data_IF_893423527980
#
_entry.id   IF_893423527980
#
_cell.length_a   1.000
_cell.length_b   1.000
_cell.length_c   1.000
_cell.angle_alpha   90.00
_cell.angle_beta   90.00
_cell.angle_gamma   90.00
#
_symmetry.space_group_name_H-M   'P 1'
#
loop_
_entity.id
_entity.type
_entity.pdbx_description
1 polymer ?
#
# COMPACT_ATOMS: atom_id res chain seq x y z
N UNK A 1 -7.47 -30.78 89.48
CA UNK A 1 -7.68 -32.18 89.35
C UNK A 1 -8.03 -32.34 87.77
N UNK A 2 -7.32 -33.51 86.92
CA UNK A 2 -7.41 -33.55 85.47
C UNK A 2 -7.91 -32.83 84.75
N UNK A 3 -7.11 -32.69 83.52
CA UNK A 3 -6.46 -33.34 82.57
C UNK A 3 -7.48 -33.33 81.03
N UNK A 4 -7.69 -33.52 80.23
CA UNK A 4 -6.80 -33.90 78.91
C UNK A 4 -7.11 -33.62 77.44
N UNK A 5 -6.37 -32.94 76.66
CA UNK A 5 -5.92 -33.79 75.46
C UNK A 5 -6.30 -33.84 73.96
N UNK A 6 -6.17 -33.53 72.94
CA UNK A 6 -6.01 -34.26 71.59
C UNK A 6 -7.42 -34.75 70.77
N UNK A 7 -7.69 -34.13 69.89
CA UNK A 7 -7.05 -34.12 68.64
C UNK A 7 -8.00 -35.29 67.59
N UNK A 8 -8.80 -34.87 66.23
CA UNK A 8 -8.15 -35.42 65.35
C UNK A 8 -9.00 -34.62 63.96
N UNK A 9 -8.89 -34.84 62.78
CA UNK A 9 -9.39 -34.13 61.43
C UNK A 9 -10.38 -35.47 61.03
N UNK A 10 -10.82 -34.93 60.27
CA UNK A 10 -11.76 -35.16 58.99
C UNK A 10 -12.13 -34.10 58.14
N UNK A 11 -11.49 -33.56 57.28
CA UNK A 11 -12.17 -32.86 55.96
C UNK A 11 -12.89 -33.53 55.06
N UNK A 12 -14.19 -33.59 55.17
CA UNK A 12 -15.06 -33.57 53.96
C UNK A 12 -15.48 -32.87 53.01
N UNK A 13 -15.38 -32.68 51.77
CA UNK A 13 -15.65 -32.05 50.67
C UNK A 13 -17.30 -32.17 50.78
N UNK A 14 -17.87 -30.70 50.56
CA UNK A 14 -19.14 -30.92 50.47
C UNK A 14 -19.39 -29.80 48.81
N UNK A 15 -19.85 -30.81 48.25
CA UNK A 15 -20.35 -30.42 46.55
C UNK A 15 -21.05 -29.42 46.42
N UNK A 16 -20.77 -28.27 46.61
CA UNK A 16 -21.85 -27.19 46.06
C UNK A 16 -21.84 -26.79 44.29
N UNK A 17 -22.79 -27.56 43.88
CA UNK A 17 -23.40 -27.38 42.58
C UNK A 17 -23.53 -25.98 42.20
N UNK A 18 -22.86 -25.39 40.79
CA UNK A 18 -22.74 -23.80 40.65
C UNK A 18 -24.10 -24.08 39.72
N UNK A 19 -24.88 -22.37 39.93
CA UNK A 19 -26.26 -22.77 38.65
C UNK A 19 -25.31 -22.72 37.47
N UNK A 20 -26.89 -23.17 36.68
CA UNK A 20 -26.55 -23.00 34.89
C UNK A 20 -26.22 -21.53 34.75
N UNK A 21 -25.09 -21.40 34.17
CA UNK A 21 -24.96 -20.43 32.95
C UNK A 21 -25.81 -19.98 32.84
N UNK A 22 -26.55 -18.26 32.34
CA UNK A 22 -27.03 -18.22 31.16
C UNK A 22 -26.89 -18.19 30.36
N UNK A 23 -27.37 -18.78 29.38
CA UNK A 23 -27.15 -19.24 27.83
C UNK A 23 -26.25 -17.96 27.01
N UNK A 24 -25.68 -18.47 26.21
CA UNK A 24 -25.03 -17.70 25.07
C UNK A 24 -25.95 -17.75 24.35
N UNK A 25 -26.90 -16.29 24.15
CA UNK A 25 -27.36 -16.37 23.06
C UNK A 25 -26.16 -15.71 22.19
N UNK A 26 -26.11 -16.79 21.03
CA UNK A 26 -25.38 -16.38 19.96
C UNK A 26 -25.34 -15.00 19.41
N UNK A 27 -24.12 -14.31 19.58
CA UNK A 27 -23.61 -12.71 19.10
C UNK A 27 -24.42 -13.22 17.44
N UNK A 28 -25.10 -12.38 17.34
CA UNK A 28 -25.88 -11.75 15.91
C UNK A 28 -24.71 -11.28 15.66
N UNK A 29 -24.01 -12.02 14.66
CA UNK A 29 -22.78 -11.27 14.05
C UNK A 29 -23.32 -9.70 13.15
N UNK A 30 -22.76 -8.82 12.66
CA UNK A 30 -23.36 -7.72 12.34
C UNK A 30 -23.79 -7.98 11.14
N UNK A 31 -24.57 -7.59 10.62
CA UNK A 31 -24.95 -8.05 9.03
C UNK A 31 -23.55 -7.43 8.10
N UNK A 32 -23.62 -8.62 7.73
CA UNK A 32 -22.65 -8.99 6.37
C UNK A 32 -22.66 -7.92 4.93
N UNK A 33 -21.49 -6.89 4.99
CA UNK A 33 -21.61 -5.83 3.93
C UNK A 33 -22.18 -6.52 2.80
N UNK A 34 -22.89 -5.47 1.61
CA UNK A 34 -23.11 -6.09 0.33
C UNK A 34 -22.53 -6.78 -0.74
N UNK A 35 -21.08 -7.40 -0.43
CA UNK A 35 -20.19 -7.62 -1.34
C UNK A 35 -20.88 -9.27 -0.97
N UNK A 36 -20.66 -10.02 -2.13
CA UNK A 36 -20.25 -11.38 -2.61
C UNK A 36 -19.34 -12.23 -1.34
N UNK A 37 -19.70 -13.02 -0.44
CA UNK A 37 -18.73 -13.40 0.76
C UNK A 37 -17.33 -14.42 0.01
N UNK A 38 -17.38 -14.91 -0.87
CA UNK A 38 -16.45 -15.71 -1.78
C UNK A 38 -15.52 -14.79 -2.72
N UNK A 39 -16.05 -14.33 -3.15
CA UNK A 39 -15.96 -13.27 -4.68
C UNK A 39 -15.50 -12.05 -4.65
N UNK A 40 -16.11 -11.37 -3.99
CA UNK A 40 -15.48 -10.14 -3.44
C UNK A 40 -15.16 -9.28 -2.50
N UNK A 41 -14.78 -8.40 -2.08
CA UNK A 41 -13.92 -8.03 -0.64
C UNK A 41 -14.52 -5.97 -1.08
N UNK A 42 -15.49 -5.69 0.08
CA UNK A 42 -15.70 -4.14 0.09
C UNK A 42 -14.02 -3.66 0.09
N UNK A 43 -14.14 -2.55 -0.71
CA UNK A 43 -13.19 -1.61 -0.26
C UNK A 43 -13.50 -0.69 0.20
N UNK A 44 -12.94 -0.29 1.57
CA UNK A 44 -13.48 0.87 2.20
C UNK A 44 -13.91 2.23 1.77
N UNK A 45 -13.78 2.46 0.53
CA UNK A 45 -14.57 3.57 -0.29
C UNK A 45 -15.70 3.11 -0.83
N UNK A 46 -16.05 2.00 -0.38
CA UNK A 46 -17.63 1.20 -0.54
C UNK A 46 -17.65 0.70 -2.32
N UNK A 47 -16.38 0.20 -2.59
CA UNK A 47 -16.44 -0.34 -3.92
C UNK A 47 -16.00 -1.75 -3.63
N UNK A 48 -16.89 -2.64 -4.55
CA UNK A 48 -16.74 -3.99 -4.20
C UNK A 48 -15.88 -4.34 -5.15
N UNK A 49 -14.49 -5.27 -4.92
CA UNK A 49 -13.16 -5.52 -5.62
C UNK A 49 -13.61 -7.13 -5.41
N UNK A 50 -13.91 -7.28 -6.77
CA UNK A 50 -13.54 -8.80 -7.27
C UNK A 50 -12.15 -9.58 -6.44
N UNK A 51 -11.95 -10.90 -5.41
CA UNK A 51 -11.01 -11.17 -4.39
C UNK A 51 -10.98 -12.71 -5.58
N UNK A 52 -9.99 -12.76 -5.43
CA UNK A 52 -9.56 -13.91 -5.78
C UNK A 52 -8.66 -14.98 -4.69
N UNK A 53 -8.65 -15.93 -4.37
CA UNK A 53 -8.15 -16.86 -3.07
C UNK A 53 -6.92 -17.81 -3.54
N UNK A 54 -5.92 -17.74 -3.84
CA UNK A 54 -4.79 -18.31 -3.44
C UNK A 54 -3.49 -17.66 -3.26
N UNK A 55 -2.17 -18.52 -3.87
CA UNK A 55 -0.90 -17.86 -3.77
C UNK A 55 -0.66 -16.79 -4.61
N UNK A 56 -0.23 -15.68 -4.24
CA UNK A 56 0.01 -14.25 -4.85
C UNK A 56 0.57 -14.86 -6.41
N UNK A 57 1.28 -15.82 -6.31
CA UNK A 57 2.10 -16.73 -7.81
C UNK A 57 2.73 -17.50 -7.33
N UNK A 58 2.97 -18.48 -8.58
CA UNK A 58 3.90 -19.48 -8.18
C UNK A 58 4.86 -19.64 -8.99
N UNK A 59 5.36 -18.46 -9.64
CA UNK A 59 6.13 -18.65 -10.16
C UNK A 59 7.84 -18.76 -8.95
N UNK A 60 8.65 -19.86 -9.37
CA UNK A 60 9.72 -19.78 -8.98
C UNK A 60 10.77 -18.21 -8.25
N UNK A 61 10.41 -17.40 -9.19
CA UNK A 61 11.17 -16.43 -8.98
C UNK A 61 10.48 -15.89 -7.96
N UNK A 62 9.52 -15.43 -7.74
CA UNK A 62 8.34 -15.46 -6.64
C UNK A 62 9.01 -15.93 -5.36
N UNK A 63 8.74 -17.27 -5.49
CA UNK A 63 8.99 -17.93 -4.19
C UNK A 63 10.86 -17.34 -3.62
N UNK A 64 11.61 -17.59 -4.53
CA UNK A 64 12.72 -17.64 -4.07
C UNK A 64 12.87 -16.27 -3.40
N UNK A 65 12.31 -14.94 -4.04
CA UNK A 65 12.38 -13.81 -3.07
C UNK A 65 11.71 -13.38 -1.98
N UNK A 66 10.04 -14.47 -1.55
CA UNK A 66 9.81 -13.91 -0.69
C UNK A 66 10.73 -15.42 0.90
N UNK A 67 11.28 -16.32 0.15
CA UNK A 67 12.22 -16.79 1.13
C UNK A 67 13.46 -15.88 1.41
N UNK A 68 13.70 -15.26 0.53
CA UNK A 68 14.97 -14.41 0.68
C UNK A 68 14.78 -12.99 1.64
N UNK A 69 13.22 -12.49 1.42
CA UNK A 69 13.27 -11.55 2.11
C UNK A 69 12.93 -12.03 3.89
N UNK A 70 12.45 -13.26 3.57
CA UNK A 70 12.39 -13.70 5.10
C UNK A 70 13.19 -14.11 5.89
N UNK A 71 14.38 -14.94 5.07
CA UNK A 71 15.49 -14.95 5.82
C UNK A 71 16.30 -14.13 6.27
N UNK A 72 16.47 -12.71 5.47
CA UNK A 72 16.99 -11.56 5.73
C UNK A 72 15.87 -10.45 7.33
N UNK A 73 15.13 -10.97 8.28
CA UNK A 73 14.67 -10.72 9.08
C UNK A 73 15.50 -9.27 10.27
N UNK A 74 16.80 -9.73 10.37
CA UNK A 74 17.62 -8.73 11.35
C UNK A 74 18.01 -7.48 10.57
N UNK A 75 17.29 -6.84 9.20
CA UNK A 75 17.21 -6.03 8.30
C UNK A 75 16.56 -5.00 9.41
N UNK A 76 15.13 -5.40 10.09
CA UNK A 76 14.07 -4.73 10.49
C UNK A 76 13.78 -4.59 11.77
N UNK A 77 14.69 -5.36 12.71
CA UNK A 77 15.24 -4.93 14.09
C UNK A 77 15.81 -3.75 14.44
N UNK A 78 16.54 -3.11 13.63
CA UNK A 78 17.00 -1.91 13.54
C UNK A 78 15.90 -0.92 13.83
N UNK A 79 15.09 -0.91 12.75
CA UNK A 79 13.93 -0.11 12.35
C UNK A 79 12.88 -0.02 13.69
N UNK A 80 12.44 -1.34 14.22
CA UNK A 80 11.74 -1.22 15.60
C UNK A 80 12.63 -0.75 16.60
N UNK A 81 13.81 -0.88 17.00
CA UNK A 81 14.45 -0.39 18.11
C UNK A 81 14.71 1.48 17.67
N UNK A 82 15.13 1.78 16.40
CA UNK A 82 15.06 3.65 16.00
C UNK A 82 13.31 4.16 16.17
N UNK A 83 12.65 3.53 16.06
CA UNK A 83 11.57 3.88 16.23
C UNK A 83 10.46 3.78 17.27
N UNK A 84 11.06 2.92 18.05
CA UNK A 84 10.57 2.40 19.36
C UNK A 84 11.27 3.56 20.62
N UNK A 85 12.61 3.58 20.53
CA UNK A 85 13.10 4.65 21.43
C UNK A 85 13.10 6.11 20.83
N UNK A 86 12.43 6.75 19.84
CA UNK A 86 11.78 8.07 18.95
C UNK A 86 10.92 9.02 19.84
N UNK A 87 10.63 8.18 20.86
CA UNK A 87 9.56 9.24 21.53
C UNK A 87 10.11 8.67 22.90
N UNK A 88 9.86 9.56 23.89
CA UNK A 88 10.18 9.21 25.44
C UNK A 88 8.92 9.13 26.55
N UNK A 89 7.56 9.53 25.59
CA UNK A 89 6.16 9.68 26.08
C UNK A 89 5.90 8.12 26.14
N UNK A 90 5.36 7.81 27.43
CA UNK A 90 5.11 6.50 28.20
C UNK A 90 3.97 5.77 27.15
N UNK A 91 2.97 6.93 26.71
CA UNK A 91 1.78 6.47 25.90
C UNK A 91 2.10 6.49 24.54
N UNK A 92 2.86 7.30 24.18
CA UNK A 92 3.56 6.57 22.54
C UNK A 92 3.90 5.66 22.50
N UNK A 93 4.91 5.22 23.55
CA UNK A 93 5.17 4.00 23.89
C UNK A 93 4.41 2.67 23.55
N UNK A 94 3.35 2.69 24.40
CA UNK A 94 2.28 1.77 25.04
C UNK A 94 1.50 1.90 23.17
N UNK A 95 1.36 2.84 22.78
CA UNK A 95 0.53 2.90 21.17
C UNK A 95 1.49 2.03 20.10
N UNK A 96 2.55 2.16 20.14
CA UNK A 96 3.79 1.93 19.38
C UNK A 96 3.11 0.02 19.50
N UNK A 97 2.84 -0.23 21.16
CA UNK A 97 2.84 -2.16 20.81
C UNK A 97 2.28 -2.64 19.80
N UNK A 98 2.23 -3.71 19.81
CA UNK A 98 1.65 -4.61 19.17
C UNK A 98 0.49 -3.79 18.19
N UNK A 99 -0.95 -4.45 18.51
CA UNK A 99 -2.06 -3.43 17.71
C UNK A 99 -2.73 -2.09 18.66
N UNK A 100 -1.68 -1.63 19.72
CA UNK A 100 -2.85 -0.36 20.17
C UNK A 100 -2.90 0.70 19.38
N UNK A 101 -2.06 1.13 19.10
CA UNK A 101 -2.14 2.52 17.95
C UNK A 101 -3.74 1.80 16.75
N UNK A 102 -3.32 0.89 16.41
CA UNK A 102 -4.83 0.42 15.38
C UNK A 102 -6.11 0.08 16.02
N UNK A 103 -5.70 -0.66 16.96
CA UNK A 103 -7.43 -0.36 17.71
C UNK A 103 -7.60 1.41 18.13
N UNK A 104 -6.86 1.86 18.28
CA UNK A 104 -7.16 3.49 19.08
C UNK A 104 -7.65 4.39 17.55
N UNK A 105 -7.28 3.87 16.60
CA UNK A 105 -7.63 4.57 15.10
C UNK A 105 -8.31 4.39 14.42
N UNK A 106 -8.79 2.65 14.47
CA UNK A 106 -9.45 2.08 13.74
C UNK A 106 -10.54 0.99 14.35
N UNK A 107 -10.88 1.17 15.52
CA UNK A 107 -11.57 0.57 16.50
C UNK A 107 -12.34 -0.77 16.49
N UNK A 108 -10.91 -1.76 15.92
CA UNK A 108 -11.52 -3.35 15.78
C UNK A 108 -9.95 -3.98 15.23
N UNK A 109 -10.03 -4.90 16.53
CA UNK A 109 -8.82 -6.04 16.37
C UNK A 109 -9.19 -7.24 14.62
N UNK A 110 -10.24 -7.11 14.11
CA UNK A 110 -10.57 -7.98 13.51
C UNK A 110 -10.09 -7.87 11.88
N UNK A 111 -9.86 -6.90 11.40
CA UNK A 111 -9.32 -6.52 9.98
C UNK A 111 -7.99 -6.12 10.03
N UNK A 112 -7.26 -5.77 11.14
CA UNK A 112 -6.14 -4.94 10.92
C UNK A 112 -4.96 -5.65 10.07
N UNK A 113 -4.97 -7.03 11.41
CA UNK A 113 -3.67 -7.70 10.52
C UNK A 113 -4.03 -9.21 11.38
N UNK A 114 -5.09 -9.94 10.88
CA UNK A 114 -5.80 -11.13 11.10
C UNK A 114 -6.07 -11.80 9.61
N UNK A 115 -5.40 -12.86 9.62
CA UNK A 115 -5.34 -14.00 8.59
C UNK A 115 -7.25 -14.41 8.54
N UNK A 116 -7.78 -13.90 8.58
CA UNK A 116 -9.27 -14.60 8.71
C UNK A 116 -9.46 -14.09 7.38
N UNK A 117 -10.43 -15.47 6.93
CA UNK A 117 -10.51 -15.90 5.37
C UNK A 117 -10.59 -14.75 4.45
N UNK A 118 -11.17 -13.26 4.53
CA UNK A 118 -11.37 -12.38 3.96
C UNK A 118 -9.62 -11.95 4.14
N UNK A 119 -8.92 -12.19 4.01
CA UNK A 119 -7.60 -11.64 4.18
C UNK A 119 -6.87 -11.87 3.25
N UNK A 120 -7.31 -12.51 1.99
CA UNK A 120 -6.13 -12.92 0.78
C UNK A 120 -7.08 -12.22 -0.31
N UNK A 121 -7.83 -11.15 -0.33
CA UNK A 121 -8.12 -10.94 -1.21
C UNK A 121 -7.03 -10.44 -2.11
N UNK A 122 -6.63 -11.41 -3.46
CA UNK A 122 -5.52 -10.73 -4.32
C UNK A 122 -6.84 -9.74 -5.57
N UNK A 123 -5.17 -8.71 -5.86
CA UNK A 123 -5.99 -7.83 -6.82
C UNK A 123 -7.12 -8.55 -7.89
N UNK A 124 -7.89 -7.99 -7.98
CA UNK A 124 -8.63 -9.08 -8.98
C UNK A 124 -7.96 -8.65 -10.53
N UNK A 125 -7.56 -10.11 -11.00
CA UNK A 125 -7.17 -10.26 -12.98
C UNK A 125 -9.09 -9.41 -13.82
N UNK A 126 -8.09 -8.67 -14.30
CA UNK A 126 -9.12 -7.54 -15.04
C UNK A 126 -8.63 -8.56 -16.52
N UNK A 127 -9.23 -10.21 -16.76
CA UNK A 127 -9.03 -11.12 -17.63
C UNK A 127 -9.82 -10.11 -18.95
N UNK A 128 -10.55 -9.75 -18.79
CA UNK A 128 -11.62 -8.67 -20.10
C UNK A 128 -10.59 -7.50 -20.35
N UNK A 129 -9.95 -7.03 -19.97
CA UNK A 129 -9.05 -5.58 -19.81
C UNK A 129 -8.42 -6.30 -20.61
N UNK A 130 -7.12 -7.53 -20.27
CA UNK A 130 -6.41 -7.61 -20.50
C UNK A 130 -6.73 -8.27 -22.28
N UNK A 131 -7.96 -8.96 -22.38
CA UNK A 131 -8.15 -9.59 -23.65
C UNK A 131 -8.35 -8.78 -25.03
N UNK A 132 -8.55 -7.50 -24.30
CA UNK A 132 -8.67 -6.33 -25.57
C UNK A 132 -7.05 -5.38 -25.62
N UNK A 133 -6.38 -6.02 -24.98
CA UNK A 133 -4.89 -5.35 -25.06
C UNK A 133 -4.12 -5.37 -26.02
N UNK A 134 -3.53 -4.64 -26.29
CA UNK A 134 -2.27 -5.46 -27.32
C UNK A 134 -1.12 -5.86 -27.02
N UNK A 135 -1.29 -7.22 -27.43
CA UNK A 135 0.27 -7.97 -26.86
C UNK A 135 1.52 -7.20 -27.67
N UNK A 136 2.23 -7.08 -27.10
CA UNK A 136 3.83 -7.64 -27.07
C UNK A 136 5.02 -8.01 -26.65
N UNK A 137 5.43 -8.52 -27.20
CA UNK A 137 6.96 -9.11 -26.80
C UNK A 137 7.95 -8.76 -25.87
N UNK A 138 8.11 -8.87 -24.69
CA UNK A 138 8.84 -8.25 -23.71
C UNK A 138 10.32 -8.36 -24.28
N UNK A 139 10.81 -9.22 -24.89
CA UNK A 139 11.94 -9.69 -25.88
C UNK A 139 12.30 -8.16 -26.18
N UNK A 140 11.62 -7.66 -27.19
CA UNK A 140 11.54 -6.79 -28.42
C UNK A 140 11.46 -5.87 -27.87
N UNK A 141 11.11 -5.22 -26.70
CA UNK A 141 11.05 -3.73 -25.85
C UNK A 141 12.56 -3.21 -26.29
N UNK A 142 12.62 -1.88 -26.77
CA UNK A 142 14.35 -1.59 -26.81
C UNK A 142 14.85 -1.01 -25.59
N UNK A 143 15.78 -1.40 -25.29
CA UNK A 143 16.66 -1.68 -23.66
C UNK A 143 17.42 -0.12 -24.00
N UNK A 144 17.73 0.40 -24.72
CA UNK A 144 18.65 1.37 -24.95
C UNK A 144 17.75 2.78 -24.08
N UNK A 145 18.30 3.19 -23.32
CA UNK A 145 17.60 4.46 -22.24
C UNK A 145 15.88 3.80 -22.10
N UNK A 146 15.61 3.07 -21.40
CA UNK A 146 14.71 2.41 -21.32
C UNK A 146 14.56 2.83 -19.26
N UNK A 147 13.07 3.12 -19.33
CA UNK A 147 12.65 3.43 -17.96
C UNK A 147 11.57 2.51 -18.05
N UNK A 148 12.53 1.60 -16.77
CA UNK A 148 11.00 0.52 -15.90
C UNK A 148 11.03 0.93 -14.86
N UNK A 149 9.60 0.96 -15.04
CA UNK A 149 8.85 1.97 -13.65
C UNK A 149 7.67 1.40 -12.81
N UNK A 150 7.99 0.60 -11.80
CA UNK A 150 7.01 0.21 -11.09
C UNK A 150 6.36 0.98 -10.23
N UNK A 151 4.77 1.22 -10.60
CA UNK A 151 4.27 2.59 -9.82
C UNK A 151 3.54 1.27 -8.53
N UNK A 152 3.69 1.92 -7.51
CA UNK A 152 2.97 0.87 -6.42
C UNK A 152 2.17 2.09 -5.34
N UNK A 153 0.75 2.34 -4.41
CA UNK A 153 0.14 2.55 -3.91
C UNK A 153 -1.12 1.85 -3.64
N UNK A 154 -1.94 3.49 -3.42
CA UNK A 154 -3.33 3.39 -3.66
C UNK A 154 -3.66 3.93 -5.02
N UNK A 155 -5.25 4.46 -4.64
CA UNK A 155 -5.86 5.15 -6.02
C UNK A 155 -5.39 6.01 -6.84
N UNK A 156 -4.96 6.98 -5.89
CA UNK A 156 -4.52 7.94 -7.04
C UNK A 156 -3.23 7.48 -7.70
N UNK A 157 -2.47 6.42 -8.07
CA UNK A 157 -1.45 5.35 -9.01
C UNK A 157 -2.23 4.87 -9.55
N UNK A 158 -3.45 4.21 -9.30
CA UNK A 158 -4.25 3.45 -10.17
C UNK A 158 -4.97 3.91 -10.83
N UNK A 159 -5.72 2.93 -11.52
CA UNK A 159 -6.90 3.38 -13.08
C UNK A 159 -8.38 4.26 -12.39
N UNK A 160 -7.75 5.41 -11.32
CA UNK A 160 -8.99 5.97 -11.04
C UNK A 160 -9.40 7.56 -11.17
N UNK A 161 -8.30 8.13 -11.68
CA UNK A 161 -8.58 9.14 -12.64
C UNK A 161 -9.32 9.23 -13.46
N UNK A 162 -10.41 10.36 -12.95
CA UNK A 162 -11.69 10.45 -14.06
C UNK A 162 -11.19 11.52 -15.60
N UNK A 163 -11.90 10.49 -16.80
CA UNK A 163 -12.25 11.10 -17.86
C UNK A 163 -12.37 12.54 -18.19
N UNK A 164 -11.71 13.19 -19.09
CA UNK A 164 -12.07 14.62 -19.04
C UNK A 164 -14.05 15.12 -19.46
N UNK A 165 -14.55 15.81 -18.32
CA UNK A 165 -15.41 16.66 -18.54
C UNK A 165 -16.52 15.60 -18.45
N UNK A 166 -16.14 14.52 -17.70
CA UNK A 166 -17.02 13.29 -17.25
C UNK A 166 -17.26 12.34 -18.72
N UNK A 167 -16.71 12.22 -19.69
CA UNK A 167 -16.88 12.03 -20.98
C UNK A 167 -16.62 10.56 -20.65
N UNK A 168 -17.02 9.64 -21.43
CA UNK A 168 -16.21 8.37 -20.89
C UNK A 168 -15.25 7.68 -21.95
N UNK A 169 -14.45 8.50 -22.52
CA UNK A 169 -13.10 8.52 -23.47
C UNK A 169 -12.35 8.80 -22.53
N UNK A 170 -11.31 7.65 -21.75
CA UNK A 170 -10.21 7.72 -21.67
C UNK A 170 -9.14 8.39 -22.18
N UNK A 171 -7.61 9.37 -21.79
CA UNK A 171 -6.99 9.61 -22.15
C UNK A 171 -6.12 8.61 -22.78
N UNK A 172 -5.78 9.00 -24.36
CA UNK A 172 -5.11 7.74 -25.24
C UNK A 172 -3.77 8.08 -25.42
N UNK A 173 -2.51 7.56 -24.95
CA UNK A 173 -1.36 8.12 -24.94
C UNK A 173 -0.97 8.30 -26.42
N UNK A 174 0.02 9.43 -26.86
CA UNK A 174 0.11 9.63 -28.03
C UNK A 174 1.40 9.03 -28.39
N UNK A 175 2.37 8.96 -27.37
CA UNK A 175 3.77 7.89 -28.11
C UNK A 175 3.53 6.62 -27.96
N UNK A 176 4.25 5.53 -28.26
CA UNK A 176 4.20 4.13 -28.07
C UNK A 176 5.11 3.36 -27.44
N UNK A 177 4.37 3.12 -26.28
CA UNK A 177 5.72 2.61 -25.08
C UNK A 177 4.53 1.32 -24.28
N UNK A 178 5.24 0.62 -23.57
CA UNK A 178 4.89 -0.51 -22.95
C UNK A 178 4.41 -0.83 -21.42
N UNK A 179 3.70 -1.53 -21.03
CA UNK A 179 2.92 -1.56 -20.31
C UNK A 179 3.19 -3.46 -19.70
N UNK A 180 3.50 -3.56 -18.37
CA UNK A 180 3.95 -5.44 -18.13
C UNK A 180 2.41 -5.28 -16.99
N UNK A 181 1.60 -6.45 -17.46
CA UNK A 181 0.81 -7.28 -16.50
C UNK A 181 1.62 -8.00 -15.37
N UNK A 182 1.79 -7.74 -14.21
CA UNK A 182 2.24 -8.84 -13.21
C UNK A 182 1.22 -10.21 -13.25
N UNK A 183 0.05 -10.57 -13.86
CA UNK A 183 -0.55 -11.49 -13.52
C UNK A 183 -0.48 -12.60 -14.04
N UNK A 184 -0.48 -12.19 -15.59
CA UNK A 184 0.31 -13.17 -16.78
C UNK A 184 1.70 -13.21 -16.87
N UNK A 185 2.29 -12.25 -16.68
CA UNK A 185 3.64 -11.96 -16.72
C UNK A 185 4.14 -11.46 -18.31
N UNK A 186 3.09 -10.77 -18.68
CA UNK A 186 3.80 -10.36 -20.35
C UNK A 186 3.35 -8.77 -20.27
N UNK A 187 3.93 -8.29 -22.11
CA UNK A 187 4.29 -7.15 -21.86
C UNK A 187 3.17 -7.03 -22.59
N UNK A 188 2.46 -5.24 -22.63
CA UNK A 188 1.59 -5.06 -23.76
C UNK A 188 1.80 -3.30 -24.23
N UNK A 189 0.99 -2.91 -25.48
CA UNK A 189 1.40 -1.39 -25.88
C UNK A 189 0.57 -1.05 -24.47
N UNK A 190 0.69 0.43 -23.70
CA UNK A 190 0.50 1.07 -22.53
C UNK A 190 -0.80 1.75 -23.44
N UNK A 191 -2.06 1.80 -22.86
CA UNK A 191 -3.29 2.26 -22.69
C UNK A 191 -4.45 2.66 -21.39
N UNK A 192 -5.22 3.61 -21.69
CA UNK A 192 -5.66 3.30 -20.50
C UNK A 192 -6.68 2.45 -20.50
N UNK A 193 -7.52 1.54 -19.35
CA UNK A 193 -6.98 1.60 -18.03
C UNK A 193 -5.78 0.96 -18.26
N UNK A 194 -4.74 0.79 -17.18
CA UNK A 194 -3.71 0.04 -17.04
C UNK A 194 -3.83 -0.98 -16.96
N UNK A 195 -3.00 -2.11 -17.50
CA UNK A 195 -3.21 -3.38 -16.89
C UNK A 195 -2.10 -3.76 -15.68
N UNK A 196 -2.31 -4.86 -14.49
CA UNK A 196 -1.82 -4.84 -13.55
C UNK A 196 -2.18 -4.07 -12.40
N UNK A 197 -3.14 -3.19 -12.27
CA UNK A 197 -3.94 -2.41 -11.16
C UNK A 197 -5.12 -2.68 -11.20
N UNK A 198 -5.93 -2.25 -10.31
CA UNK A 198 -7.52 -2.28 -10.37
C UNK A 198 -7.68 -0.49 -10.61
N UNK A 199 -8.84 -0.43 -11.08
CA UNK A 199 -10.32 0.92 -11.79
C UNK A 199 -10.36 0.84 -13.44
N UNK A 200 -11.47 1.52 -13.75
CA UNK A 200 -11.52 1.46 -14.90
C UNK A 200 -11.36 3.02 -15.72
N UNK A 201 -10.77 3.86 -15.31
CA UNK A 201 -10.60 4.80 -15.20
C UNK A 201 -8.88 5.64 -16.00
N UNK A 202 -8.38 6.29 -15.73
CA UNK A 202 -7.28 7.16 -16.16
C UNK A 202 -6.01 6.38 -15.11
N UNK A 203 -5.00 6.09 -15.21
CA UNK A 203 -3.57 5.80 -15.19
C UNK A 203 -2.68 6.85 -15.37
N UNK A 204 -2.29 7.56 -13.84
CA UNK A 204 -1.24 8.29 -14.12
C UNK A 204 0.03 8.05 -14.51
N UNK A 205 0.53 6.94 -14.89
CA UNK A 205 1.79 6.28 -15.21
C UNK A 205 1.60 6.44 -16.67
N UNK A 206 0.45 5.93 -17.50
CA UNK A 206 0.33 6.41 -18.86
C UNK A 206 0.46 7.68 -19.11
N UNK A 207 0.18 8.48 -18.69
CA UNK A 207 0.37 10.21 -18.67
C UNK A 207 2.03 10.58 -18.88
N UNK A 208 2.41 9.72 -17.69
CA UNK A 208 3.83 9.74 -17.85
C UNK A 208 4.51 9.11 -18.41
N UNK A 209 4.53 8.02 -19.63
CA UNK A 209 5.02 7.49 -20.41
C UNK A 209 5.11 8.64 -21.35
N UNK A 210 4.23 9.45 -21.46
CA UNK A 210 4.30 10.54 -22.62
C UNK A 210 5.25 11.85 -22.32
N UNK A 211 5.24 12.18 -20.82
CA UNK A 211 6.18 13.15 -20.17
C UNK A 211 6.98 12.96 -20.21
N UNK A 212 7.87 11.34 -19.68
CA UNK A 212 9.32 11.14 -20.02
C UNK A 212 9.57 11.39 -21.47
N UNK A 213 8.80 10.79 -22.60
CA UNK A 213 9.32 10.69 -23.69
C UNK A 213 9.37 12.21 -24.42
N UNK A 214 7.97 12.62 -24.89
CA UNK A 214 7.90 13.90 -25.43
C UNK A 214 9.39 14.99 -24.66
N UNK A 215 9.58 15.12 -23.43
CA UNK A 215 10.93 15.96 -22.48
C UNK A 215 11.81 14.51 -22.61
N UNK A 216 12.63 13.97 -23.21
CA UNK A 216 13.52 13.20 -23.51
C UNK A 216 14.28 13.28 -22.11
N UNK A 217 13.54 12.60 -21.30
CA UNK A 217 14.07 12.57 -20.02
C UNK A 217 14.51 10.73 -19.87
N UNK A 218 13.54 9.62 -21.21
CA UNK A 218 13.96 8.31 -21.74
C UNK A 218 13.76 8.82 -22.66
N UNK A 219 13.78 7.53 -23.55
CA UNK A 219 13.74 7.18 -25.13
C UNK A 219 12.71 6.00 -24.81
N UNK A 220 12.61 5.44 -24.15
CA UNK A 220 11.45 4.37 -23.86
C UNK A 220 11.16 4.05 -22.87
N UNK A 221 9.89 3.66 -22.41
CA UNK A 221 9.33 3.14 -20.87
C UNK A 221 8.11 2.29 -21.19
N UNK A 222 9.00 2.06 -19.98
CA UNK A 222 7.62 0.43 -19.71
C UNK A 222 7.27 0.35 -17.85
N UNK A 223 5.75 0.42 -17.95
CA UNK A 223 5.29 0.62 -16.90
C UNK A 223 4.78 -0.63 -16.06
N UNK A 224 4.55 -0.76 -15.18
CA UNK A 224 4.18 -1.95 -14.52
C UNK A 224 3.54 -1.37 -13.33
N UNK A 225 2.38 -1.00 -13.20
CA UNK A 225 1.55 -0.77 -12.38
C UNK A 225 0.74 -1.88 -11.55
N UNK A 226 0.79 -1.52 -9.79
CA UNK A 226 0.68 -2.59 -9.03
C UNK A 226 -0.06 -2.16 -7.55
N UNK A 227 -0.80 -0.69 -8.13
CA UNK A 227 -1.72 -0.01 -7.04
C UNK A 227 -2.91 -1.05 -6.54
N UNK A 228 -3.08 -0.18 -5.06
CA UNK A 228 -5.02 -1.19 -4.74
C UNK A 228 -5.28 -0.10 -4.32
N UNK A 229 -6.31 0.29 -4.24
CA UNK A 229 -7.19 1.26 -3.94
C UNK A 229 -7.71 1.19 -2.35
N UNK A 230 -7.66 1.57 -1.79
CA UNK A 230 -8.68 1.89 -0.34
C UNK A 230 -7.62 1.54 0.94
N UNK A 231 -5.83 1.25 0.32
CA UNK A 231 -5.22 0.23 1.20
C UNK A 231 -4.88 1.46 2.35
N UNK A 232 -4.19 0.84 3.45
CA UNK A 232 -3.06 1.46 4.38
C UNK A 232 -1.48 1.14 4.17
N UNK A 233 -0.96 1.97 4.39
CA UNK A 233 0.68 1.77 4.24
C UNK A 233 0.92 -0.03 5.27
N UNK A 234 0.89 0.24 6.59
CA UNK A 234 0.48 -1.17 7.22
C UNK A 234 0.29 -2.28 6.23
N UNK A 235 -0.45 -2.74 5.38
CA UNK A 235 -0.68 -3.65 4.13
C UNK A 235 0.41 -3.72 3.62
N UNK A 236 0.75 -3.01 3.57
CA UNK A 236 1.81 -3.33 2.32
C UNK A 236 3.31 -3.21 2.87
N UNK A 237 3.44 -3.88 4.24
CA UNK A 237 5.17 -3.79 4.83
C UNK A 237 5.43 -5.54 4.41
N UNK A 238 6.60 -5.74 4.30
CA UNK A 238 7.58 -6.75 4.36
C UNK A 238 6.62 -8.00 5.91
N UNK A 239 6.47 -7.55 6.80
CA UNK A 239 6.57 -8.32 7.92
C UNK A 239 4.38 -8.27 7.80
N UNK A 240 4.32 -9.23 7.63
CA UNK A 240 2.63 -9.28 7.84
C UNK A 240 1.77 -8.57 7.17
N UNK A 241 2.30 -7.46 6.21
CA UNK A 241 1.31 -7.07 5.11
C UNK A 241 1.20 -7.88 3.83
N UNK A 242 -0.26 -7.97 3.51
CA UNK A 242 -0.93 -8.62 2.52
C UNK A 242 -0.37 -8.13 1.19
N UNK A 243 0.01 -7.27 0.85
CA UNK A 243 0.31 -6.97 -0.26
C UNK A 243 2.05 -6.61 -0.67
N UNK A 244 2.52 -7.38 0.10
CA UNK A 244 3.77 -6.50 0.16
C UNK A 244 4.47 -8.42 -1.29
N UNK A 245 3.79 -9.31 -0.86
CA UNK A 245 3.79 -10.20 -1.81
C UNK A 245 3.41 -9.90 -3.05
N UNK A 246 2.48 -8.83 -3.76
CA UNK A 246 2.27 -8.32 -4.82
C UNK A 246 3.77 -7.43 -5.46
N UNK A 247 4.40 -7.06 -4.67
CA UNK A 247 5.56 -6.10 -5.38
C UNK A 247 6.52 -7.03 -5.79
N UNK A 248 6.78 -8.14 -4.55
CA UNK A 248 8.06 -9.52 -5.11
C UNK A 248 7.36 -10.45 -6.71
N UNK A 249 6.10 -10.63 -6.74
CA UNK A 249 5.52 -11.01 -7.44
C UNK A 249 5.55 -10.49 -9.10
N UNK A 250 5.37 -8.75 -9.44
CA UNK A 250 5.85 -8.11 -10.19
C UNK A 250 6.95 -7.98 -10.13
N UNK A 251 8.07 -8.09 -8.97
CA UNK A 251 9.08 -8.07 -8.96
C UNK A 251 9.90 -9.19 -9.94
N UNK A 252 9.46 -10.42 -9.90
CA UNK A 252 9.90 -11.28 -10.13
C UNK A 252 9.71 -11.68 -11.88
N UNK A 253 8.44 -11.50 -11.92
CA UNK A 253 8.06 -11.62 -13.39
C UNK A 253 8.63 -10.54 -14.32
N UNK A 254 8.64 -9.30 -13.75
CA UNK A 254 9.89 -8.17 -14.86
C UNK A 254 11.47 -8.94 -14.78
N UNK A 255 12.07 -9.63 -13.49
CA UNK A 255 13.15 -10.28 -13.87
C UNK A 255 13.38 -11.18 -14.43
N UNK A 256 12.36 -11.72 -14.69
CA UNK A 256 12.25 -13.52 -15.88
C UNK A 256 12.39 -12.52 -17.26
N UNK A 257 12.28 -11.34 -17.93
CA UNK A 257 12.62 -11.03 -19.01
C UNK A 257 13.48 -9.71 -18.84
N UNK A 258 14.39 -9.72 -17.79
CA UNK A 258 15.38 -9.02 -17.72
C UNK A 258 14.94 -7.68 -17.51
N UNK A 259 14.00 -7.00 -17.01
CA UNK A 259 13.46 -6.05 -17.10
C UNK A 259 13.76 -5.37 -15.54
N UNK A 260 14.18 -5.11 -15.14
CA UNK A 260 14.53 -4.64 -13.50
C UNK A 260 14.28 -2.88 -13.19
N UNK A 261 13.44 -2.83 -12.58
CA UNK A 261 12.86 -1.79 -12.41
C UNK A 261 14.47 -1.08 -12.41
N UNK A 262 14.29 0.42 -12.93
CA UNK A 262 15.14 1.40 -13.02
C UNK A 262 14.23 2.63 -11.87
N UNK A 263 13.12 2.49 -11.46
CA UNK A 263 12.34 3.67 -10.45
C UNK A 263 11.42 2.91 -9.84
N UNK A 264 10.75 3.65 -8.56
CA UNK A 264 9.65 2.24 -7.84
C UNK A 264 9.45 4.30 -7.43
N UNK A 265 8.08 4.26 -8.39
CA UNK A 265 7.04 5.26 -7.63
C UNK A 265 6.27 4.84 -6.59
N UNK A 266 6.02 5.41 -5.47
CA UNK A 266 5.79 5.03 -4.19
C UNK A 266 4.06 6.09 -4.02
N UNK A 267 3.02 5.98 -4.05
CA UNK A 267 1.99 6.87 -4.06
C UNK A 267 1.13 6.55 -2.81
N UNK A 268 1.13 7.12 -1.80
CA UNK A 268 -0.20 6.54 -0.67
C UNK A 268 0.31 7.44 0.74
N UNK A 269 -1.08 7.43 1.24
CA UNK A 269 -1.06 7.58 2.64
C UNK A 269 -2.48 8.64 2.71
N UNK A 270 -3.38 8.71 1.80
CA UNK A 270 -4.83 9.42 2.15
C UNK A 270 -5.62 8.79 2.48
N UNK A 271 -5.75 7.38 3.04
CA UNK A 271 -6.21 6.88 3.81
C UNK A 271 -5.80 6.50 5.26
N UNK A 272 -4.69 6.74 5.13
CA UNK A 272 -4.01 6.89 7.09
C UNK A 272 -4.39 8.19 7.36
N UNK A 273 -4.34 9.51 6.41
CA UNK A 273 -4.57 10.80 7.19
C UNK A 273 -6.21 11.00 7.04
N UNK A 274 -7.01 9.73 6.59
CA UNK A 274 -8.67 10.31 6.84
C UNK A 274 -8.81 10.43 8.43
N UNK A 275 -8.36 9.35 9.46
CA UNK A 275 -8.36 9.26 10.65
C UNK A 275 -7.90 10.66 11.37
N UNK A 276 -7.09 11.39 11.12
CA UNK A 276 -7.04 12.69 11.80
C UNK A 276 -7.57 13.54 11.04
N UNK A 277 -8.10 14.05 9.89
CA UNK A 277 -8.29 15.17 8.88
C UNK A 277 -10.01 14.97 9.65
N UNK A 278 -10.59 13.85 9.69
CA UNK A 278 -12.11 13.46 9.95
C UNK A 278 -12.36 13.43 11.06
N UNK A 279 -10.84 13.07 12.12
CA UNK A 279 -11.67 12.83 13.57
C UNK A 279 -12.53 11.41 13.53
N UNK A 280 -12.67 10.79 12.46
CA UNK A 280 -13.50 9.83 12.60
C UNK A 280 -12.84 8.43 12.69
N UNK A 281 -13.37 7.35 13.33
CA UNK A 281 -12.84 5.84 12.53
C UNK A 281 -13.62 5.34 11.72
N UNK A 282 -13.01 4.44 10.85
CA UNK A 282 -13.30 3.82 9.56
C UNK A 282 -14.95 3.09 9.90
N UNK A 283 -15.95 2.84 10.72
CA UNK A 283 -17.17 2.72 11.00
C UNK A 283 -17.80 3.59 11.76
N UNK A 284 -17.18 5.51 11.33
CA UNK A 284 -17.86 6.63 11.89
C UNK A 284 -17.51 6.79 13.62
N UNK A 285 -16.99 6.56 14.30
CA UNK A 285 -16.99 6.66 15.20
C UNK A 285 -16.11 7.80 15.68
N UNK A 286 -16.64 8.37 16.05
CA UNK A 286 -16.01 10.27 16.61
C UNK A 286 -14.46 9.51 17.00
N UNK A 287 -13.60 9.72 16.72
CA UNK A 287 -12.03 9.83 17.28
C UNK A 287 -11.43 11.08 18.50
N UNK A 288 -11.00 10.61 19.44
CA UNK A 288 -10.62 11.50 20.28
C UNK A 288 -9.01 11.65 20.19
N UNK A 289 -8.49 12.24 18.89
CA UNK A 289 -7.27 12.20 18.63
C UNK A 289 -6.29 13.54 19.49
N UNK A 290 -5.76 12.18 20.85
CA UNK A 290 -4.90 12.80 21.63
C UNK A 290 -3.35 13.48 20.64
N UNK A 291 -2.34 14.07 21.29
CA UNK A 291 -1.08 14.49 20.86
C UNK A 291 -0.62 12.93 21.12
N UNK A 292 -0.18 12.44 21.54
CA UNK A 292 0.41 11.21 21.55
C UNK A 292 -0.03 10.15 20.41
N UNK A 293 -1.09 10.32 20.49
CA UNK A 293 -1.87 9.54 19.44
C UNK A 293 -1.27 9.83 17.83
N UNK A 294 -1.34 11.07 17.29
CA UNK A 294 -1.11 11.94 16.46
C UNK A 294 0.65 11.58 16.02
N UNK A 295 1.25 11.38 17.15
CA UNK A 295 2.86 11.33 17.11
C UNK A 295 3.34 10.11 17.06
N UNK A 296 2.41 8.62 17.91
CA UNK A 296 2.56 7.02 17.63
C UNK A 296 2.01 6.93 16.40
N UNK A 297 1.40 7.57 15.45
CA UNK A 297 0.41 7.52 14.01
C UNK A 297 1.88 7.81 12.95
N UNK A 298 2.01 8.99 13.48
CA UNK A 298 3.62 9.44 12.41
C UNK A 298 4.61 8.10 12.48
N UNK A 299 5.18 8.26 14.06
CA UNK A 299 6.16 6.97 13.89
C UNK A 299 5.56 5.78 13.55
N UNK A 300 4.43 5.00 13.81
CA UNK A 300 4.05 3.93 13.12
C UNK A 300 4.00 3.85 11.24
N UNK A 301 3.69 5.43 10.68
CA UNK A 301 3.90 5.54 9.52
C UNK A 301 5.05 5.16 8.80
N UNK A 302 5.91 5.88 9.55
CA UNK A 302 7.72 5.67 9.26
C UNK A 302 7.81 4.57 9.36
N UNK A 303 7.57 3.55 10.81
CA UNK A 303 8.24 2.56 10.63
C UNK A 303 7.54 1.53 9.71
N UNK A 304 6.42 1.73 8.67
CA UNK A 304 5.74 0.50 7.87
C UNK A 304 6.59 0.95 6.79
N UNK A 305 6.61 2.30 6.41
CA UNK A 305 7.59 2.83 5.28
C UNK A 305 8.80 2.01 5.15
N UNK A 306 9.57 2.19 6.05
CA UNK A 306 10.73 1.78 6.23
C UNK A 306 10.77 0.34 6.20
N UNK A 307 10.03 -0.19 6.60
CA UNK A 307 9.94 -1.92 6.52
C UNK A 307 9.71 -2.47 5.11
N UNK A 308 8.57 -1.74 4.16
CA UNK A 308 8.59 -1.96 2.86
C UNK A 308 10.18 -1.30 2.03
N UNK A 309 10.34 -0.39 2.66
CA UNK A 309 12.31 0.06 1.56
C UNK A 309 13.07 -1.24 1.91
N UNK A 310 12.96 -1.82 3.40
CA UNK A 310 13.92 -2.63 3.78
C UNK A 310 13.54 -3.89 3.34
N UNK A 311 12.16 -4.38 2.94
CA UNK A 311 11.54 -5.32 1.90
C UNK A 311 12.45 -5.61 0.50
N UNK A 312 12.26 -4.58 -0.38
CA UNK A 312 12.63 -4.15 -1.15
C UNK A 312 13.83 -4.02 -1.44
N UNK A 313 14.85 -3.75 -0.52
CA UNK A 313 16.22 -3.35 -0.64
C UNK A 313 16.56 -5.41 -0.15
N UNK A 314 15.71 -5.99 0.91
CA UNK A 314 16.24 -7.34 1.09
C UNK A 314 15.51 -8.31 -0.11
N UNK A 315 15.27 -7.87 -1.33
CA UNK A 315 14.25 -8.76 -2.07
C UNK A 315 15.85 -8.27 -3.14
N UNK A 316 16.65 -7.29 -3.22
CA UNK A 316 17.61 -7.11 -3.88
C UNK A 316 17.12 -5.88 -5.42
N UNK A 317 15.47 -5.02 -4.68
CA UNK A 317 15.46 -4.36 -5.59
C UNK A 317 16.22 -2.71 -5.18
N UNK A 318 17.30 -2.54 -5.76
CA UNK A 318 18.26 -1.72 -5.70
C UNK A 318 17.83 -0.44 -6.31
N UNK A 319 16.89 0.03 -7.22
CA UNK A 319 16.04 0.74 -7.93
C UNK A 319 16.07 2.12 -7.04
N UNK A 320 15.79 3.44 -7.75
CA UNK A 320 15.87 4.47 -6.84
C UNK A 320 14.13 4.29 -6.34
N UNK A 321 14.12 4.62 -5.20
CA UNK A 321 12.44 4.52 -4.63
C UNK A 321 12.41 6.37 -4.18
N UNK A 322 11.07 6.31 -4.82
CA UNK A 322 10.45 8.00 -4.81
C UNK A 322 9.13 7.78 -4.04
N UNK A 323 9.53 8.54 -3.03
CA UNK A 323 7.93 8.58 -2.18
C UNK A 323 7.46 9.93 -2.26
N UNK A 324 6.30 9.92 -2.56
CA UNK A 324 5.65 10.53 -2.82
C UNK A 324 4.58 11.25 -1.63
N UNK A 325 4.19 13.04 -1.21
CA UNK A 325 3.59 13.30 -0.32
C UNK A 325 1.93 13.10 -0.75
N UNK A 326 0.94 12.32 0.04
CA UNK A 326 -0.08 12.38 -0.38
C UNK A 326 -0.79 11.72 0.94
N UNK A 327 -1.55 12.97 1.03
CA UNK A 327 -2.89 13.04 2.22
C UNK A 327 -4.08 13.32 2.04
N UNK A 328 -4.03 14.31 0.82
CA UNK A 328 -4.83 15.08 0.44
C UNK A 328 -6.53 13.97 0.27
N UNK A 329 -7.54 13.83 0.65
CA UNK A 329 -8.56 12.82 0.45
C UNK A 329 -10.17 13.42 0.89
N UNK A 330 -10.88 14.27 0.36
CA UNK A 330 -12.12 15.34 0.83
C UNK A 330 -11.82 16.77 1.58
N UNK A 331 -11.20 16.36 2.08
CA UNK A 331 -10.12 17.62 3.66
C UNK A 331 -8.75 18.30 3.11
N UNK A 332 -8.45 18.81 3.93
CA UNK A 332 -7.73 19.80 4.03
C UNK A 332 -6.27 18.44 4.18
N UNK A 333 -5.05 18.64 4.08
CA UNK A 333 -3.95 18.40 3.81
C UNK A 333 -4.06 17.94 5.40
N UNK A 334 -3.07 16.27 5.69
CA UNK A 334 -2.66 16.38 7.29
C UNK A 334 -1.42 16.09 7.55
N UNK A 335 -1.03 16.99 8.29
CA UNK A 335 0.35 17.37 8.56
C UNK A 335 1.34 16.03 9.30
N UNK A 336 0.19 15.17 9.91
CA UNK A 336 1.08 14.03 10.66
C UNK A 336 1.45 13.22 9.23
N UNK A 337 0.81 12.55 8.49
CA UNK A 337 1.10 11.81 7.80
C UNK A 337 2.29 12.79 6.65
N UNK A 338 1.53 13.70 6.27
CA UNK A 338 2.78 14.83 5.56
C UNK A 338 4.17 14.61 6.02
N UNK A 339 3.89 15.00 7.64
CA UNK A 339 5.55 15.38 8.18
C UNK A 339 6.30 13.90 7.71
N UNK A 340 5.01 12.84 8.54
CA UNK A 340 6.08 11.56 8.57
C UNK A 340 6.55 11.36 6.83
N UNK A 341 5.66 11.43 5.84
CA UNK A 341 6.60 10.86 4.19
C UNK A 341 7.60 11.91 3.68
N UNK A 342 7.46 13.44 4.46
CA UNK A 342 8.72 14.31 4.11
C UNK A 342 9.95 13.88 4.79
N UNK A 343 9.81 12.97 5.97
CA UNK A 343 11.16 12.67 6.69
C UNK A 343 11.96 11.17 6.73
N UNK A 344 11.26 10.47 5.02
CA UNK A 344 11.08 9.45 4.37
C UNK A 344 12.47 9.61 3.54
N UNK A 345 12.30 10.40 2.25
CA UNK A 345 13.68 10.79 1.41
C UNK A 345 15.09 10.84 2.12
N UNK A 346 15.78 9.79 1.31
CA UNK A 346 17.37 9.66 1.93
C UNK A 346 18.27 9.22 0.61
N UNK A 347 18.68 10.33 -0.16
CA UNK A 347 19.51 10.17 -1.69
C UNK A 347 20.74 9.36 -1.11
N UNK A 348 21.43 9.69 -0.03
CA UNK A 348 22.48 8.64 0.49
C UNK A 348 22.34 7.27 0.34
N UNK A 349 20.63 6.58 0.49
CA UNK A 349 20.35 5.33 0.34
C UNK A 349 19.58 5.07 -0.75
N UNK A 350 19.26 6.03 -1.71
CA UNK A 350 18.66 5.53 -3.34
C UNK A 350 17.31 5.97 -2.72
N UNK A 351 16.75 7.07 -1.74
CA UNK A 351 15.17 7.31 -1.64
C UNK A 351 15.24 8.79 -1.93
N UNK A 352 14.37 9.12 -2.49
CA UNK A 352 14.22 10.48 -3.22
C UNK A 352 12.69 11.09 -2.72
N UNK A 353 12.55 11.99 -2.43
CA UNK A 353 11.62 12.66 -2.61
C UNK A 353 10.63 12.60 -3.70
N UNK A 354 9.50 12.05 -4.31
CA UNK A 354 8.47 11.96 -4.91
C UNK A 354 7.26 13.09 -5.15
N UNK A 355 6.68 13.35 -5.86
CA UNK A 355 5.72 14.54 -6.25
C UNK A 355 5.33 14.75 -5.25
N UNK A 356 4.41 16.13 -4.75
CA UNK A 356 3.77 16.75 -3.47
C UNK A 356 2.38 16.57 -3.67
N UNK A 357 1.77 15.69 -4.03
CA UNK A 357 0.15 15.68 -4.81
C UNK A 357 -0.63 16.19 -3.80
N UNK A 358 -0.68 16.95 -2.35
CA UNK A 358 -1.57 17.64 -1.89
C UNK A 358 -1.33 19.03 -2.42
N UNK A 359 -0.76 19.46 -3.37
CA UNK A 359 -0.31 20.77 -4.05
C UNK A 359 -1.55 20.77 -5.44
N UNK A 360 -1.90 19.49 -5.51
CA UNK A 360 -2.69 19.51 -6.23
C UNK A 360 -4.00 19.82 -5.74
N UNK A 361 -5.22 21.12 -6.04
CA UNK A 361 -5.86 21.27 -5.08
C UNK A 361 -7.23 20.69 -5.73
N UNK A 362 -8.39 21.15 -4.50
CA UNK A 362 -9.61 20.60 -4.84
C UNK A 362 -10.69 20.25 -5.88
N UNK A 363 -10.05 21.49 -6.77
CA UNK A 363 -10.85 21.72 -8.26
C UNK A 363 -10.34 20.51 -9.33
N UNK A 364 -9.25 20.19 -9.05
CA UNK A 364 -8.56 19.10 -9.95
C UNK A 364 -8.92 17.46 -9.16
N UNK A 365 -9.45 17.46 -8.40
CA UNK A 365 -9.98 16.28 -7.71
C UNK A 365 -11.87 15.59 -8.06
N UNK A 366 -12.28 14.87 -8.75
CA UNK A 366 -13.26 14.90 -8.87
C UNK A 366 -14.64 14.22 -8.38
N UNK A 367 -14.27 13.74 -6.84
CA UNK A 367 -15.00 13.69 -5.75
C UNK A 367 -14.61 13.69 -4.29
N UNK A 368 -13.35 15.11 -4.39
CA UNK A 368 -12.69 15.57 -3.55
C UNK A 368 -11.68 14.37 -3.28
N UNK A 369 -11.11 13.75 -3.60
CA UNK A 369 -10.28 12.81 -3.05
C UNK A 369 -9.37 12.48 -4.58
N UNK A 370 -9.94 11.78 -5.66
CA UNK A 370 -9.46 10.79 -7.02
C UNK A 370 -9.38 11.99 -7.67
N UNK A 371 -8.04 12.45 -8.49
CA UNK A 371 -7.59 13.38 -9.53
C UNK A 371 -8.78 12.97 -10.36
N UNK A 372 -8.81 14.34 -11.43
CA UNK A 372 -9.77 14.69 -12.72
C UNK A 372 -8.73 14.31 -13.55
N UNK A 373 -8.90 14.48 -14.94
CA UNK A 373 -8.41 14.37 -15.83
C UNK A 373 -7.11 15.15 -15.93
N UNK A 374 -7.50 16.65 -15.52
CA UNK A 374 -6.57 17.71 -15.20
C UNK A 374 -5.80 17.82 -13.92
N UNK A 375 -6.60 16.86 -13.13
CA UNK A 375 -5.19 16.52 -12.01
C UNK A 375 -4.37 15.86 -12.04
N UNK A 376 -4.52 14.48 -12.88
CA UNK A 376 -4.40 12.96 -13.14
C UNK A 376 -2.64 13.71 -14.32
N UNK A 377 -3.46 14.69 -15.31
CA UNK A 377 -2.25 15.37 -16.14
C UNK A 377 -1.50 16.15 -15.20
N UNK A 378 -1.61 16.78 -14.25
CA UNK A 378 -0.61 18.00 -13.52
C UNK A 378 0.20 16.73 -12.78
N UNK A 379 -0.47 15.26 -11.84
CA UNK A 379 0.45 14.47 -11.10
C UNK A 379 1.66 13.72 -12.15
N UNK A 380 1.05 13.79 -13.28
CA UNK A 380 2.07 12.51 -14.45
C UNK A 380 3.23 13.90 -14.76
N UNK A 381 2.77 15.05 -14.70
CA UNK A 381 3.65 16.20 -15.02
C UNK A 381 5.00 16.07 -13.91
N UNK A 382 4.31 16.44 -12.53
CA UNK A 382 4.73 16.20 -11.41
C UNK A 382 6.02 14.78 -10.89
N UNK A 383 5.44 13.86 -11.96
CA UNK A 383 6.67 12.64 -11.32
C UNK A 383 7.64 12.79 -12.69
N UNK A 384 7.05 13.43 -13.43
CA UNK A 384 8.12 13.38 -14.50
C UNK A 384 9.68 14.45 -14.01
N UNK A 385 9.22 14.96 -13.18
CA UNK A 385 10.25 16.25 -13.01
C UNK A 385 11.05 15.83 -11.99
N UNK A 386 10.55 15.07 -10.85
CA UNK A 386 11.42 14.35 -9.90
C UNK A 386 12.10 13.11 -10.68
N UNK A 387 11.68 12.51 -12.27
CA UNK A 387 12.66 11.45 -12.38
C UNK A 387 13.63 12.06 -13.55
N UNK A 388 13.26 13.85 -13.70
CA UNK A 388 14.06 14.47 -14.85
C UNK A 388 15.36 15.09 -13.95
N UNK A 389 14.97 15.87 -12.43
CA UNK A 389 15.89 15.88 -11.38
C UNK A 389 16.76 14.70 -10.90
N UNK A 390 16.73 13.51 -11.02
CA UNK A 390 17.48 12.18 -10.48
C UNK A 390 18.64 12.33 -11.53
N UNK A 391 17.90 12.24 -13.05
CA UNK A 391 18.53 12.21 -14.25
C UNK A 391 19.68 12.82 -14.30
N UNK A 392 19.36 14.20 -14.21
CA UNK A 392 20.63 15.85 -14.39
C UNK A 392 21.61 15.13 -13.31
N UNK A 393 21.06 14.80 -11.97
CA UNK A 393 22.14 14.52 -11.06
C UNK A 393 23.11 13.23 -11.12
N UNK A 394 22.24 12.05 -11.90
CA UNK A 394 23.30 11.49 -11.98
C UNK A 394 24.02 11.70 -13.42
N UNK A 395 23.76 12.01 -14.33
CA UNK A 395 24.77 12.50 -15.60
C UNK A 395 26.00 13.58 -15.12
N UNK A 396 25.69 14.27 -13.82
CA UNK A 396 27.04 15.14 -13.48
C UNK A 396 27.52 14.52 -12.82
N UNK A 397 27.34 13.43 -11.81
CA UNK A 397 28.10 12.43 -11.17
C UNK A 397 29.39 12.02 -12.31
N UNK A 398 28.70 11.22 -12.86
CA UNK A 398 29.28 10.56 -14.10
C UNK A 398 30.40 11.20 -14.91
N UNK A 399 30.32 12.98 -15.29
CA UNK A 399 31.41 13.46 -15.38
C UNK A 399 32.63 13.86 -14.62
#
# INVERSE_FOLDING_TARGET
MSRSSFSFVTAVLILCFAPPFPGLEAQVLPERDGCAPTTSAKARDGNCVRCQTGPISTRDGFNRLVETVRSRQSIFADIDRRIDSASRDPEVAALLKGRALARALYGSDADFIAGGNASRCLPSDDETLRSRAVAFPCEQIPRQNLAVLLTAGQSNISNTGAPDGGAKTLYQPHNVFYNFDPFDGKCYIAQNPALGTGGDGENVAVRLGDELIDRKIYQNVLIAPIAISGTYLEEWRARGGKYFEVVLSALAGLREHGLEPTGILWHQGEFNALAFTANTAEDATQLTVTTPMREAARLSYIRNYLEIIAGLRAADANAPIFVATATRCGGAQDEIIRSAQMSIPNPTLGIYAGPDTDLIGPSMRSDGCHMTHAGTDQHARMWADRLSELRAAQTRQSR
#
